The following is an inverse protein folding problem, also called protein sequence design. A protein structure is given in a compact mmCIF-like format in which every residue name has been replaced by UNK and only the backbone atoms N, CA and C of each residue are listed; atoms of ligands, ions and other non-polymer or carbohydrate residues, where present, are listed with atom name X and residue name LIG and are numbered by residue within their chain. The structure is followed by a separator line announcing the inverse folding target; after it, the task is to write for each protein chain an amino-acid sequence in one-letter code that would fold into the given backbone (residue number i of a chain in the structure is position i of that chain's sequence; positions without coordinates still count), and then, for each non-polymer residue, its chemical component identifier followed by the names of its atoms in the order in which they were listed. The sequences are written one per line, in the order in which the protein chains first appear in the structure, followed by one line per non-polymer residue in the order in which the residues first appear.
data_IF_822725317796
#
_entry.id   IF_822725317796
#
_cell.length_a   1.000
_cell.length_b   1.000
_cell.length_c   1.000
_cell.angle_alpha   90.00
_cell.angle_beta   90.00
_cell.angle_gamma   90.00
#
_symmetry.space_group_name_H-M   'P 1'
#
loop_
_entity.id
_entity.type
_entity.pdbx_description
1 polymer ?
#
# COMPACT_ATOMS: atom_id res chain seq x y z
N UNK A 1 1.65 -8.35 -5.70
CA UNK A 1 1.92 -7.26 -6.69
C UNK A 1 2.96 -7.78 -6.68
N UNK A 2 4.19 -8.12 -7.65
CA UNK A 2 5.62 -8.72 -8.03
C UNK A 2 6.58 -7.69 -8.08
N UNK A 3 6.01 -6.16 -8.12
CA UNK A 3 7.01 -4.96 -8.48
C UNK A 3 7.88 -4.82 -7.06
N UNK A 4 9.52 -5.31 -7.72
CA UNK A 4 10.33 -4.95 -6.50
C UNK A 4 10.97 -6.05 -6.00
N UNK A 5 10.11 -7.90 -6.63
CA UNK A 5 10.22 -8.86 -6.62
C UNK A 5 10.91 -9.50 -7.72
N UNK A 6 10.25 -10.57 -8.18
CA UNK A 6 10.22 -10.72 -9.69
C UNK A 6 9.91 -10.46 -10.67
N UNK A 7 9.75 -8.84 -10.70
CA UNK A 7 9.63 -7.96 -11.69
C UNK A 7 10.60 -6.58 -11.37
N UNK A 8 11.27 -6.08 -11.95
CA UNK A 8 12.33 -5.09 -11.73
C UNK A 8 11.77 -3.40 -11.65
N UNK A 9 12.18 -3.03 -11.20
CA UNK A 9 11.42 -1.74 -11.17
C UNK A 9 11.41 -1.46 -12.62
N UNK A 10 12.34 -1.20 -13.83
CA UNK A 10 12.54 -1.02 -15.12
C UNK A 10 11.31 -1.24 -16.14
N UNK A 11 10.82 -2.89 -15.77
CA UNK A 11 9.97 -3.54 -16.06
C UNK A 11 8.50 -3.43 -15.84
N UNK A 12 8.51 -2.47 -14.06
CA UNK A 12 7.38 -2.32 -13.71
C UNK A 12 6.72 -1.16 -13.90
N UNK A 13 7.57 -0.27 -14.41
CA UNK A 13 7.64 0.82 -15.47
C UNK A 13 6.96 1.20 -16.60
N UNK A 14 7.75 0.27 -17.32
CA UNK A 14 7.05 -0.04 -18.66
C UNK A 14 5.50 -0.42 -18.73
N UNK A 15 5.33 -1.40 -17.75
CA UNK A 15 4.00 -2.06 -17.50
C UNK A 15 3.15 -1.25 -17.17
N UNK A 16 3.15 -0.43 -16.11
CA UNK A 16 2.20 0.91 -15.45
C UNK A 16 2.19 1.61 -16.67
N UNK A 17 3.11 2.35 -17.66
CA UNK A 17 3.30 2.84 -18.85
C UNK A 17 2.57 2.34 -19.90
N UNK A 18 2.34 1.46 -20.03
CA UNK A 18 1.45 0.49 -21.07
C UNK A 18 0.02 0.37 -20.52
N UNK A 19 -0.24 0.54 -19.15
CA UNK A 19 -1.30 0.10 -18.67
C UNK A 19 -2.21 1.47 -18.88
N UNK A 20 -1.32 2.73 -18.39
CA UNK A 20 -1.62 4.10 -18.51
C UNK A 20 -2.25 4.50 -19.99
N UNK A 21 -1.34 4.52 -21.27
CA UNK A 21 -1.54 4.61 -22.26
C UNK A 21 -2.96 4.19 -23.30
N UNK A 22 -3.08 2.41 -22.15
CA UNK A 22 -4.27 1.92 -22.71
C UNK A 22 -5.99 2.86 -22.00
N UNK A 23 -5.36 3.47 -21.23
CA UNK A 23 -6.20 4.35 -20.26
C UNK A 23 -6.65 3.79 -18.83
N UNK A 24 -6.01 2.83 -18.16
CA UNK A 24 -6.00 2.26 -17.47
C UNK A 24 -5.46 3.14 -16.14
N UNK A 25 -5.83 4.07 -15.55
CA UNK A 25 -6.28 4.72 -14.39
C UNK A 25 -5.60 4.67 -13.07
N UNK A 26 -6.73 3.55 -12.64
CA UNK A 26 -6.19 2.70 -11.49
C UNK A 26 -5.32 2.04 -10.99
N UNK A 27 -4.50 2.15 -10.39
CA UNK A 27 -3.23 1.41 -9.76
C UNK A 27 -3.49 1.30 -8.16
N UNK A 28 -3.36 -0.39 -7.50
CA UNK A 28 -3.80 -0.72 -6.51
C UNK A 28 -1.99 -1.49 -6.26
N UNK A 29 -1.59 -0.71 -4.77
CA UNK A 29 -0.50 -1.02 -3.69
C UNK A 29 -0.72 -1.81 -2.50
N UNK A 30 -0.15 -2.07 -1.62
CA UNK A 30 -0.11 -2.38 -0.22
C UNK A 30 1.27 -1.77 0.27
N UNK A 31 1.28 -1.33 1.61
CA UNK A 31 2.73 -1.41 2.63
C UNK A 31 3.64 -2.37 2.68
N UNK A 32 2.67 -3.97 2.73
CA UNK A 32 3.30 -5.02 2.48
C UNK A 32 4.13 -5.53 1.16
N UNK A 33 3.80 -5.06 -0.40
CA UNK A 33 4.20 -5.76 -1.55
C UNK A 33 5.75 -5.18 -1.78
N UNK A 34 6.01 -5.83 -2.33
CA UNK A 34 5.52 -6.94 -2.97
C UNK A 34 5.91 -8.34 -2.53
N UNK A 35 5.25 -9.64 -3.30
CA UNK A 35 5.19 -10.67 -2.94
C UNK A 35 6.16 -11.63 -3.56
N UNK A 36 6.30 -12.57 -2.61
CA UNK A 36 6.17 -13.02 -1.60
C UNK A 36 6.64 -12.33 -0.75
N UNK A 37 5.75 -11.52 0.78
CA UNK A 37 6.38 -10.72 1.03
C UNK A 37 7.56 -10.71 1.86
N UNK A 38 8.59 -10.35 2.45
CA UNK A 38 9.67 -10.07 3.26
C UNK A 38 10.11 -9.28 3.99
N UNK A 39 10.97 -9.21 5.05
CA UNK A 39 10.96 -7.75 5.76
C UNK A 39 12.22 -6.74 5.25
N UNK A 40 13.00 -7.38 4.12
CA UNK A 40 14.05 -6.45 3.56
C UNK A 40 13.00 -5.99 2.25
N UNK A 41 12.32 -6.36 1.87
CA UNK A 41 11.81 -5.68 0.49
C UNK A 41 10.33 -5.21 0.96
N UNK A 42 9.78 -5.16 2.05
CA UNK A 42 8.26 -4.95 2.25
C UNK A 42 8.24 -3.23 2.17
N UNK A 43 7.20 -2.68 0.84
CA UNK A 43 7.48 -1.21 0.62
C UNK A 43 7.93 -0.91 -0.51
N UNK A 44 8.46 -1.41 -1.23
CA UNK A 44 9.37 -1.77 -2.21
C UNK A 44 8.62 -1.10 -3.48
N UNK A 45 7.69 -2.08 -3.45
CA UNK A 45 6.51 -1.40 -4.82
C UNK A 45 5.76 -0.07 -4.35
N UNK A 46 5.31 0.67 -3.06
CA UNK A 46 5.20 1.53 -3.01
C UNK A 46 5.85 2.73 -3.77
N UNK A 47 7.12 2.34 -3.52
CA UNK A 47 8.96 3.24 -3.66
C UNK A 47 8.80 3.04 -5.28
N UNK A 48 8.63 1.86 -6.08
CA UNK A 48 8.68 2.17 -7.73
C UNK A 48 7.07 2.92 -7.87
N UNK A 49 5.95 2.58 -7.79
CA UNK A 49 5.10 3.19 -7.60
C UNK A 49 4.94 4.88 -7.46
N UNK A 50 5.43 5.29 -6.44
CA UNK A 50 5.59 6.76 -6.16
C UNK A 50 6.67 6.91 -7.39
N UNK A 51 7.95 6.36 -7.23
CA UNK A 51 8.77 7.12 -8.75
C UNK A 51 7.61 7.31 -9.61
N UNK A 52 7.37 6.48 -10.44
CA UNK A 52 6.75 6.12 -11.43
C UNK A 52 5.19 7.41 -11.31
N UNK A 53 5.03 7.28 -10.23
CA UNK A 53 3.96 8.89 -10.38
C UNK A 53 4.55 9.92 -10.92
N UNK A 54 5.95 10.42 -10.55
CA UNK A 54 6.34 11.27 -11.01
C UNK A 54 6.04 11.99 -12.38
N UNK A 55 6.29 10.91 -13.40
CA UNK A 55 6.46 10.34 -14.98
C UNK A 55 4.87 11.55 -15.43
N UNK A 56 4.02 11.14 -14.39
CA UNK A 56 2.51 11.69 -14.72
C UNK A 56 1.80 12.99 -13.83
N UNK A 57 0.69 13.46 -14.74
CA UNK A 57 -0.49 14.00 -13.62
C UNK A 57 -0.64 13.30 -12.39
N UNK A 58 -0.42 13.99 -11.12
CA UNK A 58 -1.09 12.72 -10.26
C UNK A 58 -2.30 12.74 -9.68
N UNK A 59 -3.01 13.64 -10.93
CA UNK A 59 -4.44 13.80 -10.67
C UNK A 59 -4.78 12.93 -11.72
N UNK A 60 -4.44 12.25 -12.63
CA UNK A 60 -4.53 11.33 -13.46
C UNK A 60 -4.54 10.06 -12.97
N UNK A 61 -4.34 9.53 -12.38
CA UNK A 61 -4.31 8.33 -11.57
C UNK A 61 -5.04 8.44 -10.49
N UNK A 62 -5.91 7.40 -10.21
CA UNK A 62 -6.49 6.60 -8.47
C UNK A 62 -5.46 6.14 -8.47
N UNK A 63 -5.01 6.31 -7.45
CA UNK A 63 -3.96 5.89 -6.39
C UNK A 63 -4.88 4.75 -5.14
N UNK A 64 -4.53 3.58 -5.30
CA UNK A 64 -5.11 2.83 -4.04
C UNK A 64 -3.80 1.87 -3.36
N UNK A 65 -3.73 2.43 -2.01
CA UNK A 65 -3.25 1.43 -1.39
C UNK A 65 -3.50 0.98 0.50
N UNK A 66 -2.82 0.18 0.82
CA UNK A 66 -3.48 -0.88 2.04
C UNK A 66 -2.66 -0.43 2.97
N UNK A 67 -3.28 -0.74 4.27
CA UNK A 67 -2.73 -0.93 5.65
C UNK A 67 -2.83 -2.50 5.72
N UNK A 68 -1.81 -3.26 6.18
CA UNK A 68 -1.32 -4.78 6.62
C UNK A 68 -2.62 -5.21 7.44
N UNK A 69 -3.47 -6.28 7.40
CA UNK A 69 -4.09 -6.65 8.40
C UNK A 69 -3.28 -6.94 9.63
N UNK A 70 -4.21 -7.43 10.74
CA UNK A 70 -3.90 -8.32 11.95
C UNK A 70 -2.76 -9.68 11.50
N UNK A 71 -1.65 -9.42 12.47
CA UNK A 71 -1.03 -10.67 12.60
C UNK A 71 -2.07 -11.23 13.36
N UNK A 72 -2.01 -13.01 12.38
CA UNK A 72 -2.98 -13.75 12.77
C UNK A 72 -2.12 -15.12 12.77
N UNK A 73 -2.38 -16.47 13.29
CA UNK A 73 -1.98 -17.29 13.23
C UNK A 73 -1.97 -17.99 11.28
N UNK A 74 -2.99 -17.48 10.69
CA UNK A 74 -2.87 -17.57 8.69
C UNK A 74 -1.81 -17.03 8.38
N UNK A 75 -1.66 -15.46 8.93
CA UNK A 75 -0.88 -15.13 7.91
C UNK A 75 0.32 -13.88 9.19
N UNK A 76 1.10 -13.56 9.07
CA UNK A 76 2.07 -12.81 10.00
C UNK A 76 2.77 -11.93 9.54
N UNK A 77 2.72 -10.78 9.09
CA UNK A 77 3.16 -9.94 8.21
C UNK A 77 4.60 -9.72 8.65
N UNK A 78 6.21 -9.68 7.63
CA UNK A 78 7.13 -9.66 8.35
C UNK A 78 7.26 -8.13 8.23
N UNK A 79 6.55 -7.61 8.92
CA UNK A 79 6.35 -5.72 9.20
C UNK A 79 6.17 -5.44 10.70
N UNK A 80 6.62 -4.48 11.33
CA UNK A 80 5.93 -4.24 12.38
C UNK A 80 6.39 -5.15 13.80
N UNK A 81 7.29 -6.17 13.25
CA UNK A 81 8.15 -7.18 14.18
C UNK A 81 6.76 -8.44 14.01
N UNK A 82 5.86 -8.49 13.01
CA UNK A 82 4.77 -9.49 13.44
C UNK A 82 4.01 -8.80 14.29
N UNK A 83 3.78 -7.83 14.73
CA UNK A 83 2.69 -7.16 15.41
C UNK A 83 1.94 -6.19 14.83
N UNK A 84 1.31 -6.38 13.59
CA UNK A 84 0.36 -5.64 12.79
C UNK A 84 -1.11 -5.82 13.54
N UNK A 85 -1.40 -4.74 13.82
CA UNK A 85 -3.30 -4.66 13.98
C UNK A 85 -3.92 -3.72 13.00
N UNK A 86 -5.24 -3.21 13.17
CA UNK A 86 -6.01 -2.29 12.58
C UNK A 86 -6.19 -1.58 13.42
N UNK A 87 -6.01 -1.15 14.68
CA UNK A 87 -6.01 0.37 15.73
C UNK A 87 -6.01 1.23 15.46
N UNK A 88 -6.05 2.41 15.63
CA UNK A 88 -5.77 3.69 15.16
C UNK A 88 -4.38 3.76 14.88
N UNK A 89 -3.67 3.84 15.56
CA UNK A 89 -2.12 3.90 15.80
C UNK A 89 -1.35 3.29 14.77
N UNK A 90 -1.82 2.09 14.24
CA UNK A 90 -1.29 1.09 12.98
C UNK A 90 -1.90 1.84 11.81
N UNK A 91 -3.04 2.28 11.35
CA UNK A 91 -4.07 2.72 10.25
C UNK A 91 -2.86 4.06 9.76
N UNK A 92 -3.17 4.83 11.05
CA UNK A 92 -2.26 6.23 10.84
C UNK A 92 -0.91 6.41 10.29
N UNK A 93 -0.22 5.11 11.42
CA UNK A 93 1.35 4.86 10.89
C UNK A 93 1.56 4.28 10.09
N UNK A 94 0.59 3.59 9.13
CA UNK A 94 0.84 3.37 7.79
C UNK A 94 0.54 3.66 6.38
N UNK A 95 -0.14 4.87 6.85
CA UNK A 95 -0.48 6.10 6.06
C UNK A 95 0.15 6.53 5.66
N UNK A 96 1.08 7.51 6.50
CA UNK A 96 2.37 8.41 6.40
C UNK A 96 3.76 7.61 5.72
N UNK A 97 3.73 6.21 6.10
CA UNK A 97 4.51 5.79 5.57
C UNK A 97 4.44 5.63 4.33
N UNK A 98 3.24 5.22 4.05
CA UNK A 98 2.48 4.78 2.76
C UNK A 98 3.03 6.22 1.58
N UNK A 99 2.39 7.43 2.04
CA UNK A 99 1.82 8.37 1.53
C UNK A 99 3.74 8.95 1.36
N UNK A 100 4.65 8.73 2.29
CA UNK A 100 6.48 9.01 2.17
C UNK A 100 7.00 8.46 0.85
N UNK A 101 6.69 6.81 0.56
CA UNK A 101 7.02 6.35 -0.15
C UNK A 101 6.44 6.29 -1.33
N UNK A 102 5.12 6.74 -1.87
CA UNK A 102 4.04 6.78 -3.00
C UNK A 102 4.62 8.40 -3.26
N UNK A 103 5.57 9.00 -2.71
CA UNK A 103 5.59 10.79 -3.00
C UNK A 103 4.69 11.55 -3.37
N UNK A 104 3.71 11.23 -2.27
CA UNK A 104 2.09 12.11 -2.96
C UNK A 104 1.95 12.30 -1.47
N UNK A 105 0.91 13.27 -1.58
CA UNK A 105 0.23 14.01 -0.41
C UNK A 105 -1.55 13.15 -0.15
N UNK A 106 -1.43 12.55 -0.85
CA UNK A 106 -2.87 11.97 -0.57
C UNK A 106 -3.05 10.73 -1.71
N UNK A 107 -4.13 10.10 -1.18
CA UNK A 107 -4.37 8.63 -1.81
C UNK A 107 -5.85 8.44 -2.16
N UNK A 108 -6.36 8.09 -3.11
CA UNK A 108 -7.37 8.12 -3.09
C UNK A 108 -8.58 7.10 -3.02
N UNK A 109 -7.87 5.85 -2.86
CA UNK A 109 -8.56 4.46 -2.02
C UNK A 109 -7.70 4.09 -0.88
N UNK A 110 -7.74 4.25 0.33
CA UNK A 110 -7.30 3.53 1.40
C UNK A 110 -7.89 2.32 2.15
N UNK A 111 -7.29 1.39 2.26
CA UNK A 111 -8.05 0.32 2.66
C UNK A 111 -7.20 -0.78 3.86
N UNK A 112 -8.38 -1.68 4.11
CA UNK A 112 -8.12 -2.63 5.17
C UNK A 112 -7.85 -3.79 4.17
N UNK A 113 -6.22 -3.83 4.76
CA UNK A 113 -5.75 -5.42 3.43
C UNK A 113 -6.50 -6.96 4.04
N UNK A 114 -7.03 -6.89 5.78
CA UNK A 114 -7.49 -7.97 5.34
C UNK A 114 -7.91 -7.42 7.09
N UNK A 115 -8.90 -8.42 8.07
CA UNK A 115 -9.81 -7.58 8.94
C UNK A 115 -8.57 -8.11 10.29
N UNK A 116 -8.69 -7.16 11.35
CA UNK A 116 -8.82 -7.59 12.55
C UNK A 116 -9.64 -7.89 13.48
N UNK A 117 -9.62 -9.14 14.29
CA UNK A 117 -10.70 -9.79 14.83
C UNK A 117 -10.73 -9.30 16.54
N UNK A 118 -9.69 -8.98 16.85
CA UNK A 118 -9.37 -8.44 18.61
C UNK A 118 -10.01 -6.97 18.56
N UNK A 119 -9.47 -5.96 17.76
CA UNK A 119 -9.63 -4.41 17.31
C UNK A 119 -11.13 -4.63 17.00
N UNK A 120 -11.98 -3.92 17.88
CA UNK A 120 -13.20 -3.24 17.55
C UNK A 120 -13.24 -2.52 15.93
N UNK A 121 -14.55 -3.47 15.55
CA UNK A 121 -14.63 -3.06 13.93
C UNK A 121 -14.64 -0.81 13.90
N UNK A 122 -15.31 -0.83 14.56
CA UNK A 122 -15.72 0.85 15.15
C UNK A 122 -14.21 1.35 15.11
N UNK A 123 -13.34 1.08 16.26
CA UNK A 123 -11.99 1.94 16.31
C UNK A 123 -11.11 2.04 15.07
N UNK A 124 -11.40 0.72 13.84
CA UNK A 124 -10.61 0.92 12.94
C UNK A 124 -11.07 2.01 11.98
N UNK A 125 -13.22 1.97 11.60
CA UNK A 125 -13.60 2.57 10.93
C UNK A 125 -13.50 4.31 11.63
N UNK A 126 -13.50 4.13 12.76
CA UNK A 126 -13.02 5.55 12.76
C UNK A 126 -11.81 6.32 12.65
N UNK A 127 -10.79 5.53 12.94
CA UNK A 127 -9.54 5.46 12.11
C UNK A 127 -9.53 5.98 10.74
N UNK A 128 -10.10 5.47 9.72
CA UNK A 128 -10.21 5.68 8.66
C UNK A 128 -10.70 7.00 8.20
N UNK A 129 -11.94 7.20 9.58
CA UNK A 129 -12.92 8.67 8.79
C UNK A 129 -12.26 9.51 9.49
N UNK A 130 -11.35 9.70 10.48
CA UNK A 130 -10.21 10.68 10.83
C UNK A 130 -9.39 10.92 9.42
N UNK A 131 -8.94 10.43 8.71
CA UNK A 131 -8.29 10.46 7.81
C UNK A 131 -8.89 11.22 6.11
N UNK A 132 -10.08 11.50 5.82
CA UNK A 132 -10.87 11.93 5.20
C UNK A 132 -10.98 13.38 5.57
#
# INVERSE_FOLDING_TARGET
MTFGSTTTKEEAFKIMDKAYDRGINFLDTAELYPVPPKAETAGITEEIVGEWLKTKPRESVILATKVAGAASGWFVPPIRHGLTAIDSFHIKRAVEKSLKKLQTDYIDLYQMHWPDTVVPIEESMKAFDELV
#
